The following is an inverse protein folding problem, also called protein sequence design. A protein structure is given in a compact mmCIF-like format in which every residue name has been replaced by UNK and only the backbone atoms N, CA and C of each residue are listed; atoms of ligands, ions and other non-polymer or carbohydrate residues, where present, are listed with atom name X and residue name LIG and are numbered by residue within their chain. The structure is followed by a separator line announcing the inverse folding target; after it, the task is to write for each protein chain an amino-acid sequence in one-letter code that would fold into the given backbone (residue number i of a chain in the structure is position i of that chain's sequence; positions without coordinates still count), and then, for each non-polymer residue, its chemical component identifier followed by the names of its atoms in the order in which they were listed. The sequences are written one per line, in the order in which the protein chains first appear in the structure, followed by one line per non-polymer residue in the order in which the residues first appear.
data_IF_489089833985
#
_entry.id   IF_489089833985
#
_cell.length_a   1.000
_cell.length_b   1.000
_cell.length_c   1.000
_cell.angle_alpha   90.00
_cell.angle_beta   90.00
_cell.angle_gamma   90.00
#
_symmetry.space_group_name_H-M   'P 1'
#
loop_
_entity.id
_entity.type
_entity.pdbx_description
1 polymer ?
#
# COMPACT_ATOMS: atom_id res chain seq x y z
N UNK A 1 -14.48 -31.24 36.81
CA UNK A 1 -15.52 -30.85 36.27
C UNK A 1 -15.08 -29.05 35.94
N UNK A 2 -15.10 -28.81 34.62
CA UNK A 2 -14.68 -27.65 34.09
C UNK A 2 -15.89 -26.82 34.06
N UNK A 3 -16.10 -25.63 34.49
CA UNK A 3 -16.81 -24.79 34.03
C UNK A 3 -16.45 -23.84 32.88
N UNK A 4 -17.41 -23.65 31.47
CA UNK A 4 -16.87 -22.84 30.38
C UNK A 4 -17.88 -21.87 30.38
N UNK A 5 -16.91 -20.35 30.13
CA UNK A 5 -18.03 -19.38 29.93
C UNK A 5 -18.00 -19.05 28.98
N UNK A 6 -19.18 -18.64 28.11
CA UNK A 6 -19.19 -18.31 26.36
C UNK A 6 -18.69 -16.59 26.62
N UNK A 7 -17.81 -16.32 25.53
CA UNK A 7 -17.16 -15.27 25.66
C UNK A 7 -18.32 -14.87 24.41
N UNK A 8 -17.64 -13.38 24.08
CA UNK A 8 -19.03 -13.04 22.86
C UNK A 8 -18.05 -13.14 21.63
N UNK A 9 -18.66 -13.55 20.35
CA UNK A 9 -17.50 -13.47 19.43
C UNK A 9 -17.91 -12.97 18.07
N UNK A 10 -18.56 -11.55 18.49
CA UNK A 10 -19.14 -10.41 17.67
C UNK A 10 -17.68 -9.42 18.15
N UNK A 11 -17.31 -8.81 17.54
CA UNK A 11 -16.52 -7.44 17.82
C UNK A 11 -16.87 -6.79 16.95
N UNK A 12 -17.56 -5.42 16.90
CA UNK A 12 -17.62 -4.27 16.48
C UNK A 12 -16.54 -3.04 16.83
N UNK A 13 -15.90 -2.31 15.66
CA UNK A 13 -15.27 -1.44 15.49
C UNK A 13 -15.86 -0.22 14.98
N UNK A 14 -15.98 0.90 15.43
CA UNK A 14 -15.70 2.13 14.89
C UNK A 14 -15.05 2.83 14.71
N UNK A 15 -14.28 3.51 13.87
CA UNK A 15 -12.94 4.21 13.97
C UNK A 15 -12.96 5.74 13.23
N UNK A 16 -12.31 6.93 13.92
CA UNK A 16 -11.79 7.58 13.05
C UNK A 16 -10.44 7.93 13.22
N UNK A 17 -10.05 8.24 11.97
CA UNK A 17 -8.36 8.80 11.43
C UNK A 17 -8.51 9.99 10.86
N UNK A 18 -7.11 10.47 10.34
CA UNK A 18 -7.15 11.27 9.65
C UNK A 18 -5.86 11.47 9.00
N UNK A 19 -5.60 11.51 7.70
CA UNK A 19 -4.08 11.77 7.09
C UNK A 19 -4.38 12.95 6.19
N UNK A 20 -3.20 13.90 6.16
CA UNK A 20 -2.87 14.87 5.18
C UNK A 20 -3.59 14.50 3.70
N UNK A 21 -3.22 13.82 3.14
CA UNK A 21 -3.70 13.35 1.64
C UNK A 21 -5.05 12.89 2.20
N UNK A 22 -5.63 11.92 3.02
CA UNK A 22 -7.06 11.41 2.77
C UNK A 22 -7.86 12.06 3.30
N UNK A 23 -7.58 13.27 4.39
CA UNK A 23 -8.30 13.78 5.21
C UNK A 23 -8.84 13.29 6.27
N UNK A 24 -10.30 13.38 6.76
CA UNK A 24 -11.04 12.41 7.34
C UNK A 24 -11.23 11.08 7.16
N UNK A 25 -10.91 10.19 7.95
CA UNK A 25 -11.18 8.68 7.42
C UNK A 25 -12.08 7.78 8.42
N UNK A 26 -13.17 7.39 8.11
CA UNK A 26 -14.41 6.72 8.78
C UNK A 26 -13.78 5.42 8.71
N UNK A 27 -14.17 4.25 9.52
CA UNK A 27 -13.52 3.01 9.08
C UNK A 27 -15.10 2.48 10.23
N UNK A 28 -15.58 1.33 9.37
CA UNK A 28 -16.21 0.45 10.30
C UNK A 28 -16.23 -0.89 10.09
N UNK A 29 -15.91 -1.62 11.29
CA UNK A 29 -15.59 -3.05 10.83
C UNK A 29 -16.88 -4.11 11.65
N UNK A 30 -17.41 -4.68 11.19
CA UNK A 30 -18.21 -6.29 12.25
C UNK A 30 -17.73 -6.96 11.73
N UNK A 31 -17.37 -7.97 12.89
CA UNK A 31 -16.13 -9.06 12.47
C UNK A 31 -16.66 -10.46 13.36
N UNK A 32 -17.70 -11.38 13.09
CA UNK A 32 -18.16 -12.52 13.79
C UNK A 32 -17.07 -13.71 13.40
N UNK A 33 -16.76 -14.17 15.03
CA UNK A 33 -15.75 -15.08 15.15
C UNK A 33 -16.90 -16.33 15.08
N UNK A 34 -16.24 -17.63 14.98
CA UNK A 34 -17.30 -18.77 15.08
C UNK A 34 -18.68 -18.71 15.04
N UNK A 35 -18.81 -18.35 13.65
CA UNK A 35 -20.23 -17.77 13.15
C UNK A 35 -21.52 -19.23 13.42
N UNK A 36 -22.56 -18.96 13.91
CA UNK A 36 -23.33 -19.89 14.23
C UNK A 36 -22.64 -21.32 15.20
N UNK A 37 -21.85 -20.77 15.68
CA UNK A 37 -20.95 -22.08 16.17
C UNK A 37 -19.96 -23.32 15.35
N UNK A 38 -19.93 -22.68 13.81
CA UNK A 38 -19.37 -23.12 13.27
C UNK A 38 -17.80 -23.09 13.02
N UNK A 39 -17.06 -22.57 13.69
CA UNK A 39 -15.73 -22.27 14.25
C UNK A 39 -14.78 -21.18 12.64
N UNK A 40 -15.97 -21.13 12.11
CA UNK A 40 -15.87 -19.83 10.98
C UNK A 40 -15.96 -18.57 11.22
N UNK A 41 -15.50 -17.08 10.68
CA UNK A 41 -15.12 -16.19 10.33
C UNK A 41 -16.18 -15.37 9.25
N UNK A 42 -16.85 -14.25 9.73
CA UNK A 42 -17.83 -13.36 8.49
C UNK A 42 -17.50 -12.19 9.17
N UNK A 43 -16.63 -11.00 8.26
CA UNK A 43 -16.30 -10.17 8.49
C UNK A 43 -17.04 -9.17 7.40
N UNK A 44 -17.72 -8.06 7.86
CA UNK A 44 -18.10 -6.68 7.36
C UNK A 44 -17.17 -5.67 7.23
N UNK A 45 -16.68 -5.05 6.12
CA UNK A 45 -15.77 -3.54 6.51
C UNK A 45 -16.29 -2.93 5.60
N UNK A 46 -16.26 -1.46 6.32
CA UNK A 46 -16.53 0.05 5.92
C UNK A 46 -15.67 0.83 5.66
N UNK A 47 -14.84 1.27 4.63
CA UNK A 47 -13.87 2.58 4.71
C UNK A 47 -14.49 3.87 4.35
N UNK A 48 -13.91 5.20 4.39
CA UNK A 48 -14.60 5.99 3.96
C UNK A 48 -13.46 7.12 4.21
N UNK A 49 -13.26 7.37 3.33
CA UNK A 49 -12.05 8.61 2.83
C UNK A 49 -12.57 9.65 1.91
N UNK A 50 -11.87 11.20 1.91
CA UNK A 50 -12.25 11.70 0.56
C UNK A 50 -11.42 11.14 -1.01
N UNK A 51 -10.23 10.42 -0.61
CA UNK A 51 -9.73 9.52 -1.74
C UNK A 51 -10.86 8.28 -1.82
N UNK A 52 -11.17 7.48 -0.81
CA UNK A 52 -11.30 5.97 -1.08
C UNK A 52 -12.69 6.13 -0.31
N UNK A 53 -13.80 5.00 -1.15
CA UNK A 53 -14.83 4.71 -0.29
C UNK A 53 -14.79 2.73 -0.98
N UNK A 54 -14.61 2.52 0.27
CA UNK A 54 -14.23 1.02 0.38
C UNK A 54 -15.45 -0.05 1.46
N UNK A 55 -15.85 -1.04 0.28
CA UNK A 55 -17.05 -1.90 1.04
C UNK A 55 -16.34 -3.54 0.72
N UNK A 56 -16.00 -4.29 2.11
CA UNK A 56 -15.67 -5.36 1.42
C UNK A 56 -16.33 -6.28 2.75
N UNK A 57 -16.62 -7.22 2.24
CA UNK A 57 -17.18 -9.08 2.99
C UNK A 57 -16.87 -10.09 3.03
N UNK A 58 -15.93 -10.54 3.57
CA UNK A 58 -15.10 -11.88 4.04
C UNK A 58 -16.01 -12.83 4.65
N UNK A 59 -15.43 -14.17 3.90
CA UNK A 59 -15.67 -15.40 5.18
C UNK A 59 -14.14 -15.84 5.18
N UNK A 60 -14.13 -16.72 6.43
CA UNK A 60 -12.99 -17.51 6.40
C UNK A 60 -13.49 -18.97 7.10
N UNK A 61 -12.75 -19.87 6.61
CA UNK A 61 -12.60 -20.85 7.28
C UNK A 61 -11.21 -20.92 7.68
N UNK A 62 -10.90 -20.99 9.13
CA UNK A 62 -8.93 -21.17 9.22
C UNK A 62 -8.97 -22.24 9.46
N UNK A 63 -9.45 -23.30 9.48
CA UNK A 63 -9.18 -24.83 9.27
C UNK A 63 -10.30 -25.43 8.45
N UNK A 64 -10.12 -25.38 7.21
CA UNK A 64 -10.68 -25.76 6.10
C UNK A 64 -9.88 -27.11 5.70
N UNK A 65 -8.53 -27.46 6.34
CA UNK A 65 -8.09 -28.80 6.60
C UNK A 65 -7.55 -29.19 7.95
N UNK A 66 -7.65 -30.23 8.34
CA UNK A 66 -6.87 -30.42 9.57
C UNK A 66 -5.27 -30.12 10.14
N UNK A 67 -5.08 -29.92 8.57
CA UNK A 67 -3.62 -29.15 8.45
C UNK A 67 -3.53 -27.83 8.89
N UNK A 68 -4.46 -27.26 9.53
CA UNK A 68 -4.53 -25.65 9.56
C UNK A 68 -4.73 -24.46 8.27
N UNK A 69 -4.83 -25.19 7.12
CA UNK A 69 -5.09 -24.70 5.73
C UNK A 69 -6.61 -23.89 5.87
N UNK A 70 -6.34 -22.90 6.09
CA UNK A 70 -7.52 -21.58 6.11
C UNK A 70 -7.88 -21.50 4.68
N UNK A 71 -9.13 -21.72 4.48
CA UNK A 71 -9.96 -20.89 3.23
C UNK A 71 -10.83 -20.03 3.33
N UNK A 72 -10.58 -18.48 2.47
CA UNK A 72 -11.23 -17.52 2.44
C UNK A 72 -12.30 -17.41 1.41
N UNK A 73 -13.04 -16.48 1.22
CA UNK A 73 -14.04 -15.78 -0.33
C UNK A 73 -13.95 -14.14 0.51
N UNK A 74 -14.28 -13.60 -0.61
CA UNK A 74 -14.41 -12.17 -0.51
C UNK A 74 -15.16 -11.64 -1.45
N UNK A 75 -15.74 -10.28 -0.92
CA UNK A 75 -16.02 -10.03 -1.82
C UNK A 75 -15.75 -8.18 -1.64
N UNK A 76 -15.63 -7.27 -2.59
CA UNK A 76 -15.23 -6.01 -2.41
C UNK A 76 -15.78 -5.40 -3.52
N UNK A 77 -15.95 -3.75 -3.37
CA UNK A 77 -16.29 -2.36 -3.86
C UNK A 77 -15.36 -1.64 -3.27
N UNK A 78 -15.09 -0.61 -4.54
CA UNK A 78 -13.61 -0.16 -4.13
C UNK A 78 -14.73 1.15 -5.15
N UNK A 79 -14.20 2.55 -4.84
CA UNK A 79 -13.95 3.94 -5.29
C UNK A 79 -13.24 4.46 -5.29
N UNK A 80 -12.38 5.16 -5.96
CA UNK A 80 -11.27 5.75 -5.99
C UNK A 80 -11.31 7.15 -6.23
N UNK A 81 -10.78 8.33 -6.31
CA UNK A 81 -11.29 9.39 -6.29
C UNK A 81 -9.55 10.05 -6.62
N UNK A 82 -8.77 9.47 -7.74
CA UNK A 82 -7.16 9.86 -7.43
C UNK A 82 -6.71 11.25 -7.51
N UNK A 83 -7.57 12.05 -7.98
CA UNK A 83 -7.11 13.69 -7.71
C UNK A 83 -6.89 13.60 -6.55
N UNK A 84 -7.58 13.18 -5.42
CA UNK A 84 -7.65 13.85 -4.20
C UNK A 84 -6.62 12.87 -4.05
N UNK A 85 -5.80 12.06 -3.95
CA UNK A 85 -4.65 11.67 -3.71
C UNK A 85 -3.39 11.76 -4.02
N UNK A 86 -3.16 12.73 -4.81
CA UNK A 86 -1.73 13.64 -5.51
C UNK A 86 -1.50 13.23 -6.13
N UNK A 87 -2.22 12.58 -7.11
CA UNK A 87 -1.73 11.35 -8.34
C UNK A 87 -2.49 11.84 -9.43
N UNK A 88 -2.20 11.58 -11.05
CA UNK A 88 -3.06 11.91 -12.03
C UNK A 88 -4.25 11.44 -11.76
N UNK A 89 -5.46 13.00 -12.68
CA UNK A 89 -6.29 12.48 -12.60
C UNK A 89 -7.19 11.78 -12.76
N UNK A 90 -7.64 10.68 -12.22
CA UNK A 90 -8.54 9.36 -12.64
C UNK A 90 -9.62 9.03 -11.03
N UNK A 91 -10.64 8.82 -12.03
CA UNK A 91 -12.01 7.55 -11.21
C UNK A 91 -12.09 6.51 -11.28
N UNK A 92 -11.74 5.59 -10.53
CA UNK A 92 -11.91 4.30 -10.31
C UNK A 92 -12.91 3.61 -9.55
N UNK A 93 -14.03 2.41 -10.04
CA UNK A 93 -14.93 1.71 -9.80
C UNK A 93 -14.43 0.41 -9.82
N UNK A 94 -14.38 -0.24 -8.77
CA UNK A 94 -13.66 -1.64 -8.82
C UNK A 94 -14.53 -2.61 -8.44
N UNK A 95 -15.59 -3.47 -8.44
CA UNK A 95 -15.98 -4.73 -8.40
C UNK A 95 -15.41 -5.69 -8.65
N UNK A 96 -15.05 -6.80 -6.96
CA UNK A 96 -14.54 -8.06 -7.61
C UNK A 96 -15.09 -9.31 -6.37
N UNK A 97 -14.24 -9.89 -6.43
CA UNK A 97 -14.19 -11.10 -5.64
C UNK A 97 -13.48 -12.54 -5.88
N UNK A 98 -13.26 -13.06 -4.34
CA UNK A 98 -12.32 -14.25 -5.19
C UNK A 98 -12.28 -15.34 -4.18
N UNK A 99 -11.38 -16.34 -4.21
CA UNK A 99 -10.99 -17.23 -3.06
C UNK A 99 -9.22 -16.79 -2.89
N UNK A 100 -8.86 -17.11 -1.05
CA UNK A 100 -7.94 -17.49 -0.93
C UNK A 100 -7.82 -18.13 -0.01
N UNK A 101 -6.04 -19.30 -0.13
CA UNK A 101 -5.78 -20.04 0.38
C UNK A 101 -5.06 -19.75 1.89
N UNK A 102 -4.70 -19.72 2.91
CA UNK A 102 -3.21 -19.44 3.84
C UNK A 102 -2.86 -20.80 4.12
N UNK A 103 -1.76 -20.91 4.43
CA UNK A 103 -0.80 -22.13 4.44
C UNK A 103 0.52 -21.68 5.62
N UNK A 104 -0.18 -21.97 6.77
CA UNK A 104 0.84 -22.27 7.81
C UNK A 104 2.04 -23.02 7.46
N UNK A 105 3.31 -23.00 6.92
CA UNK A 105 4.15 -23.54 6.76
C UNK A 105 4.77 -23.80 8.05
N UNK A 106 5.16 -23.01 8.96
CA UNK A 106 5.82 -22.83 10.10
C UNK A 106 5.09 -21.93 10.97
N UNK A 107 5.76 -21.77 12.16
CA UNK A 107 5.52 -21.24 13.11
C UNK A 107 5.51 -19.46 12.90
N UNK A 108 6.68 -19.05 11.47
CA UNK A 108 7.28 -17.81 11.38
C UNK A 108 7.06 -17.62 9.63
N UNK A 109 6.75 -19.22 9.20
CA UNK A 109 6.37 -19.26 7.68
C UNK A 109 5.21 -19.43 6.80
N UNK A 110 4.28 -18.20 6.19
CA UNK A 110 3.06 -17.99 6.01
C UNK A 110 3.20 -18.18 4.43
N UNK A 111 2.55 -19.14 4.26
CA UNK A 111 2.12 -19.11 1.98
C UNK A 111 0.64 -18.82 1.75
N UNK A 112 0.22 -17.68 1.34
CA UNK A 112 -0.96 -17.79 0.69
C UNK A 112 -0.78 -17.88 -0.80
N UNK A 113 -2.03 -18.26 -1.33
CA UNK A 113 -2.42 -17.64 -2.70
C UNK A 113 -3.95 -17.39 -2.93
N UNK A 114 -4.21 -16.52 -4.06
CA UNK A 114 -5.80 -16.07 -4.13
C UNK A 114 -6.11 -16.37 -5.90
N UNK A 115 -7.24 -15.72 -5.89
CA UNK A 115 -7.84 -15.86 -7.22
C UNK A 115 -8.97 -14.92 -7.48
N UNK A 116 -8.69 -13.54 -7.73
CA UNK A 116 -9.83 -13.00 -7.85
C UNK A 116 -10.24 -12.37 -9.20
N UNK A 117 -11.45 -12.48 -9.46
CA UNK A 117 -11.94 -11.62 -10.35
C UNK A 117 -11.89 -10.12 -9.83
N UNK A 118 -11.99 -9.31 -10.94
CA UNK A 118 -12.13 -7.53 -10.61
C UNK A 118 -13.02 -7.40 -11.88
N UNK A 119 -13.71 -6.08 -11.91
CA UNK A 119 -14.70 -5.44 -12.98
C UNK A 119 -13.92 -4.08 -13.02
N UNK A 120 -13.11 -3.36 -13.52
CA UNK A 120 -12.66 -2.51 -12.98
C UNK A 120 -13.43 -1.26 -14.38
N UNK A 121 -13.70 -0.14 -13.57
CA UNK A 121 -14.36 1.47 -14.98
C UNK A 121 -13.53 2.19 -14.37
N UNK A 122 -13.10 2.91 -15.53
CA UNK A 122 -12.35 3.95 -15.03
C UNK A 122 -13.74 5.13 -15.72
N UNK A 123 -13.49 6.75 -14.91
CA UNK A 123 -14.44 7.73 -15.68
C UNK A 123 -14.03 7.98 -16.94
N UNK A 124 -15.22 8.34 -17.46
CA UNK A 124 -14.80 9.47 -18.91
C UNK A 124 -14.93 10.52 -18.72
N UNK A 125 -15.63 10.80 -17.55
CA UNK A 125 -15.91 11.88 -17.40
C UNK A 125 -14.79 12.86 -16.59
N UNK A 126 -14.65 14.08 -17.57
CA UNK A 126 -13.14 14.46 -16.79
C UNK A 126 -11.96 15.20 -18.00
N UNK A 127 -10.96 16.13 -16.99
CA UNK A 127 -9.96 16.56 -17.73
C UNK A 127 -8.65 15.11 -17.89
N UNK A 128 -8.62 14.66 -18.62
CA UNK A 128 -7.63 13.66 -17.93
C UNK A 128 -5.82 14.08 -18.57
N UNK A 129 -5.12 13.92 -18.06
CA UNK A 129 -3.52 13.79 -18.92
C UNK A 129 -3.28 12.82 -20.18
N UNK A 130 -2.65 13.42 -20.83
CA UNK A 130 -2.66 12.25 -21.82
C UNK A 130 -2.01 10.97 -21.77
N UNK A 131 -1.24 10.91 -21.02
CA UNK A 131 -1.21 9.50 -20.90
C UNK A 131 -2.34 8.38 -20.16
N UNK A 132 -3.49 8.98 -19.46
CA UNK A 132 -4.37 8.29 -19.50
C UNK A 132 -5.52 8.52 -20.41
N UNK A 133 -5.98 9.10 -21.39
CA UNK A 133 -6.39 9.29 -22.29
C UNK A 133 -5.71 8.61 -23.51
N UNK A 134 -4.62 8.42 -23.79
CA UNK A 134 -3.94 7.30 -24.68
C UNK A 134 -4.48 5.96 -23.93
N UNK A 135 -4.15 5.76 -22.90
CA UNK A 135 -4.33 4.53 -22.69
C UNK A 135 -6.11 4.05 -22.25
N UNK A 136 -7.13 4.89 -22.31
CA UNK A 136 -8.51 4.64 -22.68
C UNK A 136 -8.69 4.63 -24.19
N UNK A 137 -8.14 5.05 -24.99
CA UNK A 137 -8.51 5.15 -26.12
C UNK A 137 -7.91 3.99 -26.60
N UNK A 138 -6.57 3.36 -26.17
CA UNK A 138 -6.50 2.46 -26.83
C UNK A 138 -6.81 0.93 -26.24
N UNK A 139 -6.82 0.81 -25.16
CA UNK A 139 -7.97 -0.05 -24.44
C UNK A 139 -9.02 0.07 -23.81
N UNK A 140 -10.16 1.31 -24.05
CA UNK A 140 -11.32 1.03 -23.67
C UNK A 140 -11.09 1.72 -21.98
N UNK A 141 -12.32 1.39 -21.14
CA UNK A 141 -12.34 2.19 -19.59
C UNK A 141 -13.19 1.32 -19.08
N UNK A 142 -13.35 0.27 -19.39
CA UNK A 142 -13.61 -1.58 -18.34
C UNK A 142 -12.91 -2.42 -18.76
N UNK A 143 -12.63 -2.84 -17.78
CA UNK A 143 -11.82 -3.91 -17.71
C UNK A 143 -12.03 -5.64 -17.28
N UNK A 144 -11.81 -6.73 -17.47
CA UNK A 144 -12.48 -7.74 -16.53
C UNK A 144 -11.07 -8.29 -16.21
N UNK A 145 -10.40 -8.51 -14.96
CA UNK A 145 -8.98 -9.00 -14.83
C UNK A 145 -9.45 -10.24 -13.68
N UNK A 146 -8.88 -11.40 -14.63
CA UNK A 146 -8.73 -12.52 -13.76
C UNK A 146 -7.25 -12.52 -12.94
N UNK A 147 -6.98 -12.13 -11.51
CA UNK A 147 -5.50 -12.04 -11.25
C UNK A 147 -5.49 -13.02 -10.10
N UNK A 148 -4.44 -13.75 -10.54
CA UNK A 148 -4.02 -14.64 -9.39
C UNK A 148 -2.34 -14.02 -8.39
N UNK A 149 -2.81 -14.45 -7.35
CA UNK A 149 -1.73 -14.35 -6.79
C UNK A 149 -1.25 -14.75 -5.47
N UNK A 150 0.00 -14.82 -5.45
CA UNK A 150 0.96 -15.67 -4.46
C UNK A 150 1.74 -14.77 -3.52
N UNK A 151 1.61 -15.25 -2.55
CA UNK A 151 2.65 -14.62 -1.30
C UNK A 151 3.35 -15.39 -0.18
N UNK A 152 4.82 -15.09 0.14
CA UNK A 152 4.93 -15.36 1.29
C UNK A 152 5.84 -14.26 2.18
N UNK A 153 5.31 -14.97 3.40
CA UNK A 153 5.56 -14.15 4.36
C UNK A 153 6.93 -14.88 6.20
N UNK A 154 7.55 -14.57 5.88
CA UNK A 154 8.27 -14.80 7.29
C UNK A 154 8.31 -13.72 8.24
N UNK A 155 8.50 -13.94 9.59
CA UNK A 155 8.09 -12.57 10.18
C UNK A 155 8.44 -13.46 11.94
N UNK A 156 9.72 -12.94 11.98
CA UNK A 156 10.30 -13.33 13.85
C UNK A 156 10.07 -12.34 14.99
N UNK A 157 9.82 -11.02 14.23
CA UNK A 157 9.29 -10.06 15.01
C UNK A 157 8.56 -10.17 16.50
N UNK A 158 9.44 -9.90 17.47
CA UNK A 158 8.88 -10.11 18.99
C UNK A 158 7.24 -9.52 19.18
N UNK A 159 6.54 -8.17 18.41
CA UNK A 159 5.61 -8.03 18.23
C UNK A 159 5.52 -7.38 16.86
N UNK A 160 3.79 -7.25 16.46
CA UNK A 160 3.77 -6.66 15.43
C UNK A 160 3.61 -5.22 15.39
N UNK A 161 3.15 -4.65 16.48
CA UNK A 161 3.16 -2.92 17.00
C UNK A 161 4.07 -2.80 17.89
N UNK A 162 4.75 -1.97 17.49
CA UNK A 162 5.99 -1.19 17.71
C UNK A 162 6.92 -2.24 18.29
N UNK A 163 7.46 -2.96 17.22
CA UNK A 163 8.30 -4.19 17.36
C UNK A 163 10.13 -3.53 17.90
N UNK A 164 11.18 -4.87 18.59
CA UNK A 164 12.18 -4.54 19.26
C UNK A 164 13.16 -5.40 18.46
N UNK A 165 12.92 -6.46 17.47
CA UNK A 165 13.60 -6.74 17.47
C UNK A 165 12.96 -8.51 16.60
N UNK A 166 13.87 -8.96 15.61
CA UNK A 166 13.44 -9.95 14.80
C UNK A 166 13.39 -9.29 13.41
N UNK A 167 12.47 -10.02 12.34
CA UNK A 167 12.59 -9.70 11.31
C UNK A 167 11.25 -9.66 10.20
N UNK A 168 10.92 -9.47 9.81
CA UNK A 168 9.40 -9.08 8.25
C UNK A 168 10.51 -9.52 7.19
N UNK A 169 10.13 -10.15 6.75
CA UNK A 169 10.26 -10.15 4.72
C UNK A 169 8.79 -10.86 4.44
N UNK A 170 8.56 -10.06 3.45
CA UNK A 170 7.20 -10.58 2.21
C UNK A 170 7.59 -10.08 1.19
N UNK A 171 6.86 -11.20 0.39
CA UNK A 171 7.26 -11.19 -0.80
C UNK A 171 5.87 -12.09 -1.53
N UNK A 172 5.22 -10.43 -2.56
CA UNK A 172 3.91 -10.92 -3.25
C UNK A 172 4.17 -11.10 -4.91
N UNK A 173 3.52 -12.05 -5.16
CA UNK A 173 3.40 -11.88 -7.06
C UNK A 173 2.37 -11.89 -7.16
N UNK A 174 1.30 -10.99 -8.31
CA UNK A 174 0.63 -10.89 -9.04
C UNK A 174 0.26 -11.22 -10.58
N UNK A 175 -0.13 -11.86 -10.91
CA UNK A 175 -0.40 -12.21 -12.35
C UNK A 175 -2.00 -11.71 -13.16
N UNK A 176 -2.16 -10.51 -13.97
CA UNK A 176 -3.34 -10.71 -14.55
C UNK A 176 -3.31 -11.42 -15.84
N UNK A 177 -4.45 -11.90 -15.56
CA UNK A 177 -5.14 -13.06 -16.96
C UNK A 177 -5.79 -12.17 -17.81
N UNK A 178 -6.14 -12.89 -19.33
CA UNK A 178 -7.64 -12.53 -19.84
C UNK A 178 -8.17 -13.98 -19.48
N UNK A 179 -9.54 -13.46 -18.97
CA UNK A 179 -10.28 -14.39 -18.60
C UNK A 179 -11.81 -14.27 -19.45
N UNK A 180 -12.13 -12.91 -19.30
CA UNK A 180 -14.01 -12.31 -20.24
C UNK A 180 -13.69 -11.06 -20.60
N UNK A 181 -14.21 -10.81 -21.75
CA UNK A 181 -14.45 -9.31 -22.58
C UNK A 181 -13.22 -8.83 -22.75
N UNK A 182 -12.55 -7.38 -22.47
CA UNK A 182 -12.01 -6.59 -22.26
C UNK A 182 -11.05 -6.58 -21.39
N UNK A 183 -9.64 -7.66 -21.37
CA UNK A 183 -8.66 -8.06 -20.30
C UNK A 183 -7.48 -7.25 -19.91
N UNK A 184 -6.64 -6.96 -18.98
CA UNK A 184 -5.50 -6.23 -19.43
C UNK A 184 -4.72 -7.44 -18.59
N UNK A 185 -3.92 -7.70 -19.54
CA UNK A 185 -2.77 -8.62 -19.05
C UNK A 185 -1.25 -8.10 -18.79
N UNK A 186 -0.72 -8.16 -17.07
CA UNK A 186 0.53 -7.91 -16.37
C UNK A 186 0.67 -8.12 -15.04
N UNK A 187 1.75 -7.89 -14.93
CA UNK A 187 2.24 -8.74 -13.56
C UNK A 187 2.97 -7.85 -12.64
N UNK A 188 3.03 -8.03 -11.21
CA UNK A 188 3.34 -7.39 -9.96
C UNK A 188 4.05 -8.17 -9.15
N UNK A 189 5.54 -7.55 -8.77
CA UNK A 189 6.45 -8.34 -7.70
C UNK A 189 6.42 -7.02 -6.41
N UNK A 190 5.95 -7.79 -5.67
CA UNK A 190 6.41 -6.46 -4.66
C UNK A 190 7.12 -6.98 -3.36
N UNK A 191 8.01 -6.58 -2.49
CA UNK A 191 8.77 -7.22 -1.83
C UNK A 191 9.04 -6.01 -0.72
N UNK A 192 8.68 -6.29 0.67
CA UNK A 192 9.24 -5.76 1.71
C UNK A 192 9.53 -6.36 3.26
N UNK A 193 10.20 -5.73 3.60
CA UNK A 193 11.52 -6.12 4.96
C UNK A 193 11.66 -4.99 6.00
N UNK A 194 11.46 -5.95 7.08
CA UNK A 194 12.03 -5.08 8.23
C UNK A 194 12.99 -5.45 9.04
N UNK A 195 14.00 -5.22 9.78
CA UNK A 195 14.77 -5.25 10.46
C UNK A 195 14.73 -4.72 11.86
N UNK A 196 14.61 -5.23 13.26
CA UNK A 196 14.94 -4.58 14.19
C UNK A 196 15.93 -5.37 14.99
N UNK A 197 16.72 -4.72 15.73
CA UNK A 197 18.24 -4.76 16.48
C UNK A 197 17.76 -4.30 17.45
N UNK A 198 17.94 -4.45 18.71
CA UNK A 198 18.80 -3.90 20.06
C UNK A 198 20.26 -4.00 19.94
N UNK A 199 20.33 -2.17 20.16
CA UNK A 199 21.94 -2.18 20.10
C UNK A 199 22.54 -1.82 21.24
N UNK A 200 22.68 -0.98 21.71
CA UNK A 200 23.52 -0.73 23.23
C UNK A 200 21.74 0.31 24.01
N UNK A 201 22.60 -0.21 25.34
CA UNK A 201 21.37 0.16 26.27
C UNK A 201 19.65 -0.63 25.89
N UNK A 202 18.88 0.85 25.68
CA UNK A 202 17.40 0.72 25.19
C UNK A 202 17.35 1.38 23.58
N UNK A 203 18.80 1.50 23.01
CA UNK A 203 18.36 1.72 21.79
C UNK A 203 17.97 0.63 20.49
N UNK A 204 16.90 1.14 19.80
CA UNK A 204 16.98 -0.44 18.52
C UNK A 204 17.43 0.64 17.16
N UNK A 205 17.65 -0.58 16.81
CA UNK A 205 17.83 -0.01 14.95
C UNK A 205 16.66 -0.81 14.18
N UNK A 206 16.62 0.01 13.66
CA UNK A 206 15.22 -0.33 12.19
C UNK A 206 15.64 0.17 11.09
N UNK A 207 15.90 -0.97 10.29
CA UNK A 207 15.61 -0.81 8.55
C UNK A 207 14.53 -1.27 8.26
N UNK A 208 14.19 -0.62 7.17
CA UNK A 208 12.76 -0.63 6.01
C UNK A 208 13.44 -1.05 4.69
N UNK A 209 12.83 -1.67 4.23
CA UNK A 209 13.12 -1.71 2.83
C UNK A 209 11.51 -2.42 1.87
N UNK A 210 11.33 -1.17 0.92
CA UNK A 210 9.84 -1.60 0.15
C UNK A 210 10.55 -1.71 -1.40
N UNK A 211 10.21 -2.58 -2.21
CA UNK A 211 10.84 -2.71 -3.40
C UNK A 211 9.37 -3.32 -4.51
N UNK A 212 9.48 -2.79 -5.04
CA UNK A 212 7.81 -3.09 -6.26
C UNK A 212 8.76 -2.93 -7.55
N UNK A 213 8.23 -3.74 -8.75
CA UNK A 213 8.52 -3.82 -10.31
C UNK A 213 7.41 -4.51 -10.79
N UNK A 214 6.91 -4.09 -11.77
CA UNK A 214 5.45 -4.64 -12.75
C UNK A 214 5.81 -3.92 -14.31
N UNK A 215 4.95 -5.04 -15.11
CA UNK A 215 5.18 -4.52 -16.44
C UNK A 215 4.02 -5.16 -16.97
N UNK A 216 3.39 -4.49 -17.70
CA UNK A 216 2.46 -5.11 -18.73
C UNK A 216 2.72 -6.57 -19.83
N UNK A 217 1.83 -7.13 -19.99
CA UNK A 217 1.91 -8.25 -20.86
C UNK A 217 1.32 -8.86 -21.91
N UNK A 218 1.63 -9.24 -23.06
CA UNK A 218 0.99 -9.43 -24.29
C UNK A 218 0.60 -8.23 -25.09
N UNK A 219 -0.37 -7.80 -25.09
CA UNK A 219 -0.75 -6.21 -25.90
C UNK A 219 -0.36 -4.81 -24.76
N UNK A 220 0.20 -5.13 -23.92
CA UNK A 220 -0.02 -3.99 -22.92
C UNK A 220 1.69 -3.74 -22.63
N UNK A 221 2.17 -2.51 -23.31
CA UNK A 221 4.14 -2.06 -23.39
C UNK A 221 4.20 -2.04 -22.24
N UNK A 222 3.50 -1.84 -21.04
CA UNK A 222 4.43 -1.32 -19.59
C UNK A 222 2.60 -1.76 -18.91
N UNK A 223 2.89 -1.19 -17.38
CA UNK A 223 1.69 -1.38 -16.47
C UNK A 223 0.58 -0.55 -16.42
N UNK A 224 -0.36 -0.71 -16.10
CA UNK A 224 -1.02 -0.08 -16.11
C UNK A 224 -1.27 1.48 -15.42
N UNK A 225 -1.63 2.40 -15.35
CA UNK A 225 -1.43 3.51 -15.01
C UNK A 225 -1.76 3.68 -13.57
N UNK A 226 -2.91 3.02 -13.24
CA UNK A 226 -3.71 2.97 -12.32
C UNK A 226 -3.25 1.62 -11.41
N UNK A 227 -2.36 1.19 -11.82
CA UNK A 227 -1.72 0.28 -10.87
C UNK A 227 -0.11 0.13 -10.45
N UNK A 228 0.11 1.39 -10.97
CA UNK A 228 1.63 1.74 -10.82
C UNK A 228 1.93 2.23 -9.32
N UNK A 229 3.13 1.86 -8.83
CA UNK A 229 4.05 1.98 -7.45
C UNK A 229 3.91 3.82 -7.18
N UNK A 230 3.98 4.10 -6.18
CA UNK A 230 3.84 5.30 -5.39
C UNK A 230 4.88 5.49 -4.86
N UNK A 231 5.87 7.14 -3.88
CA UNK A 231 6.84 7.25 -3.09
C UNK A 231 6.30 8.56 -3.10
N UNK A 232 6.68 8.83 -1.48
CA UNK A 232 6.98 10.15 -0.86
C UNK A 232 5.82 10.06 0.51
N UNK A 233 5.76 10.82 1.14
CA UNK A 233 5.01 11.18 2.59
C UNK A 233 5.78 10.23 3.60
N UNK A 234 4.78 9.89 4.71
CA UNK A 234 4.94 9.20 6.28
C UNK A 234 5.11 7.82 6.12
N UNK A 235 4.81 7.20 5.06
CA UNK A 235 5.01 5.50 5.12
C UNK A 235 6.08 5.46 4.00
N UNK A 236 6.71 6.36 3.53
CA UNK A 236 7.55 5.90 2.19
C UNK A 236 8.85 6.78 2.46
N UNK A 237 8.99 7.79 1.72
CA UNK A 237 10.12 8.91 2.07
C UNK A 237 9.18 10.47 2.50
N UNK A 238 10.00 10.56 4.04
CA UNK A 238 9.54 11.48 4.59
C UNK A 238 9.96 12.67 4.42
N UNK A 239 9.46 13.77 4.62
CA UNK A 239 10.07 15.03 3.93
C UNK A 239 9.45 15.34 2.67
N UNK A 240 8.60 14.67 1.59
CA UNK A 240 8.25 14.90 0.87
C UNK A 240 6.68 14.77 0.64
N UNK A 241 5.93 15.35 0.09
CA UNK A 241 4.34 14.70 0.12
C UNK A 241 4.03 13.49 -0.51
N UNK A 242 2.93 13.28 -0.21
CA UNK A 242 2.32 11.83 -0.05
C UNK A 242 2.46 11.48 -1.45
N UNK A 243 2.71 10.40 -2.11
CA UNK A 243 2.74 10.25 -3.67
C UNK A 243 3.60 10.54 -4.64
N UNK A 244 3.71 12.21 -3.89
CA UNK A 244 4.65 12.58 -5.21
C UNK A 244 5.88 12.29 -6.06
N UNK A 245 6.90 11.78 -5.48
CA UNK A 245 8.14 10.96 -5.68
C UNK A 245 7.63 10.20 -7.21
N UNK A 246 8.65 10.71 -8.57
CA UNK A 246 9.08 9.72 -9.97
C UNK A 246 8.68 10.56 -10.82
N UNK A 247 8.14 9.71 -11.78
CA UNK A 247 7.47 10.37 -13.17
C UNK A 247 6.16 10.73 -13.00
N UNK A 248 5.65 12.20 -13.53
CA UNK A 248 4.62 13.06 -13.95
C UNK A 248 3.62 13.06 -15.11
N UNK A 249 2.65 13.34 -15.34
CA UNK A 249 1.81 13.16 -16.16
C UNK A 249 1.73 14.54 -17.06
N UNK A 250 1.18 15.05 -18.10
CA UNK A 250 1.16 16.29 -18.97
C UNK A 250 0.70 17.35 -18.11
N UNK A 251 -0.10 17.23 -17.37
CA UNK A 251 -0.11 18.13 -16.02
C UNK A 251 0.82 18.63 -15.39
N UNK A 252 2.04 17.39 -14.81
CA UNK A 252 2.98 18.19 -14.05
C UNK A 252 2.55 17.03 -12.38
N UNK A 253 1.36 16.50 -12.32
CA UNK A 253 0.64 15.64 -11.39
C UNK A 253 1.56 14.01 -11.56
N UNK A 254 2.35 13.85 -10.04
CA UNK A 254 2.60 12.18 -10.27
C UNK A 254 1.66 11.49 -11.07
N UNK A 255 2.45 10.49 -11.95
CA UNK A 255 1.93 9.46 -12.73
C UNK A 255 2.20 7.99 -11.66
N UNK A 256 3.21 8.36 -10.78
CA UNK A 256 3.94 7.04 -10.46
C UNK A 256 4.71 6.51 -11.36
N UNK A 257 5.31 5.46 -10.66
CA UNK A 257 6.07 4.06 -11.56
C UNK A 257 5.81 2.77 -11.80
N UNK A 258 6.42 1.91 -12.21
CA UNK A 258 6.35 0.62 -12.56
C UNK A 258 7.84 -0.09 -11.88
N UNK A 259 8.51 0.63 -11.48
CA UNK A 259 9.17 0.26 -10.77
C UNK A 259 9.57 1.27 -9.39
N UNK A 260 9.56 0.44 -8.07
CA UNK A 260 9.71 1.27 -7.03
C UNK A 260 10.80 0.89 -6.16
N UNK A 261 11.99 1.50 -5.25
CA UNK A 261 12.75 1.05 -4.11
C UNK A 261 12.55 2.30 -3.16
N UNK A 262 12.53 2.11 -2.16
CA UNK A 262 12.46 2.62 -1.16
C UNK A 262 13.11 1.54 -0.07
N UNK A 263 14.11 2.63 0.62
CA UNK A 263 14.83 2.61 2.27
C UNK A 263 14.47 3.39 3.54
N UNK A 264 14.97 2.59 4.22
CA UNK A 264 14.51 3.72 5.59
C UNK A 264 15.87 3.01 6.78
N UNK A 265 16.05 3.82 7.40
CA UNK A 265 17.14 3.21 8.49
C UNK A 265 16.30 4.37 9.84
N UNK A 266 16.33 3.78 10.77
CA UNK A 266 15.85 4.58 12.28
C UNK A 266 16.62 3.73 13.24
N UNK A 267 17.18 4.78 14.18
CA UNK A 267 17.68 5.17 15.46
C UNK A 267 16.67 5.33 16.61
N UNK A 268 15.53 4.49 17.22
CA UNK A 268 14.50 4.19 18.14
C UNK A 268 15.49 4.76 19.16
N UNK A 269 15.30 5.75 20.04
CA UNK A 269 15.48 6.42 21.34
C UNK A 269 14.72 6.14 22.24
N UNK A 270 15.25 5.41 23.22
CA UNK A 270 14.51 5.60 24.68
C UNK A 270 14.05 6.77 25.40
N UNK A 271 12.61 6.54 25.41
CA UNK A 271 12.84 8.00 26.54
C UNK A 271 12.32 7.50 27.75
N UNK A 272 13.56 8.09 28.88
CA UNK A 272 13.88 7.43 30.23
C UNK A 272 12.82 8.48 30.84
N UNK A 273 11.92 9.37 30.82
CA UNK A 273 10.90 9.96 31.38
C UNK A 273 9.78 9.49 31.26
N UNK A 274 9.64 8.58 30.80
CA UNK A 274 7.96 7.64 30.18
C UNK A 274 7.54 5.68 29.92
N UNK A 275 9.07 5.78 31.38
CA UNK A 275 9.11 4.18 31.61
C UNK A 275 8.04 3.70 31.87
N UNK A 276 6.60 3.86 31.80
CA UNK A 276 5.08 3.21 32.08
C UNK A 276 4.90 3.99 30.31
N UNK A 277 5.52 4.38 29.88
CA UNK A 277 4.67 4.34 28.18
C UNK A 277 5.55 3.54 27.52
N UNK A 278 5.15 2.08 27.30
CA UNK A 278 5.64 1.72 26.11
C UNK A 278 4.67 1.89 24.86
N UNK A 279 3.82 2.62 25.28
CA UNK A 279 3.17 3.12 23.83
C UNK A 279 3.91 4.53 23.16
N UNK A 280 4.43 4.92 23.94
CA UNK A 280 5.22 6.20 22.74
C UNK A 280 7.09 5.61 22.35
N UNK A 281 7.39 6.02 21.16
CA UNK A 281 8.32 5.65 20.39
C UNK A 281 8.63 6.90 19.95
N UNK A 282 10.04 7.38 19.92
CA UNK A 282 11.14 8.31 19.32
C UNK A 282 11.97 7.93 18.39
N UNK A 283 12.39 8.16 17.01
CA UNK A 283 13.22 7.89 16.40
C UNK A 283 13.79 9.12 16.06
N UNK A 284 15.03 9.11 15.61
CA UNK A 284 16.11 9.44 14.01
C UNK A 284 15.71 8.45 12.93
N UNK A 285 15.77 9.59 11.97
CA UNK A 285 15.83 8.75 10.49
C UNK A 285 16.35 9.15 9.41
N UNK A 286 16.72 8.29 8.67
CA UNK A 286 16.86 8.20 7.29
C UNK A 286 16.25 7.86 6.30
N UNK A 287 15.49 8.30 5.28
CA UNK A 287 14.80 7.70 4.46
C UNK A 287 15.48 7.78 2.80
N UNK A 288 15.53 7.00 2.16
CA UNK A 288 15.79 7.16 0.73
C UNK A 288 15.14 6.27 -0.31
N UNK A 289 14.71 6.93 -1.35
CA UNK A 289 13.75 6.38 -2.39
C UNK A 289 13.53 6.99 -3.79
N UNK A 290 12.62 6.17 -4.28
CA UNK A 290 12.38 6.50 -5.29
C UNK A 290 11.00 5.96 -6.22
N UNK A 291 10.25 6.48 -7.39
CA UNK A 291 10.06 5.72 -8.48
C UNK A 291 10.43 5.87 -9.52
N UNK A 292 10.00 4.94 -10.36
CA UNK A 292 10.91 4.94 -12.04
C UNK A 292 9.50 4.48 -12.70
N UNK A 293 10.43 4.71 -14.38
CA UNK A 293 9.56 4.08 -15.53
C UNK A 293 10.47 3.15 -15.99
N UNK A 294 10.23 1.92 -16.62
CA UNK A 294 11.17 1.12 -17.52
C UNK A 294 10.59 1.09 -19.12
N UNK A 295 9.32 1.77 -19.21
CA UNK A 295 9.10 1.46 -20.34
C UNK A 295 9.34 2.09 -21.47
N UNK A 296 9.50 1.75 -22.74
CA UNK A 296 10.03 2.12 -24.17
C UNK A 296 9.51 3.74 -24.40
N UNK A 297 10.63 4.64 -24.43
CA UNK A 297 10.15 5.67 -24.74
C UNK A 297 9.67 6.47 -26.08
N UNK A 298 8.33 6.35 -25.41
CA UNK A 298 7.16 6.53 -26.79
C UNK A 298 7.23 8.00 -27.12
N UNK A 299 7.40 8.79 -28.23
CA UNK A 299 7.23 10.28 -28.18
C UNK A 299 5.83 10.11 -28.60
N UNK A 300 4.22 10.92 -27.90
CA UNK A 300 3.24 11.25 -28.28
C UNK A 300 3.19 12.88 -28.18
N UNK A 301 2.53 13.16 -28.76
CA UNK A 301 2.34 14.56 -29.21
C UNK A 301 1.10 15.21 -27.72
N UNK A 302 1.09 16.00 -27.11
CA UNK A 302 0.24 17.00 -26.37
C UNK A 302 -1.04 17.54 -27.65
N UNK A 303 -1.75 18.05 -26.98
CA UNK A 303 -3.04 18.65 -27.72
C UNK A 303 -2.56 19.88 -28.33
N UNK A 304 -1.51 19.93 -27.98
CA UNK A 304 -0.71 21.65 -28.67
C UNK A 304 0.24 21.30 -29.51
N UNK A 305 0.49 20.27 -29.79
CA UNK A 305 1.31 19.62 -30.70
C UNK A 305 2.74 19.28 -30.53
N UNK A 306 2.83 19.58 -28.88
CA UNK A 306 4.72 19.05 -28.77
C UNK A 306 4.73 17.57 -28.32
N UNK A 307 6.25 17.42 -28.61
CA UNK A 307 6.42 16.03 -28.32
C UNK A 307 6.60 15.75 -26.69
N UNK A 308 5.79 14.46 -26.58
CA UNK A 308 5.78 14.62 -24.95
C UNK A 308 6.80 12.74 -24.90
N UNK A 309 7.49 12.71 -24.09
CA UNK A 309 7.98 11.52 -23.64
C UNK A 309 7.44 10.34 -22.77
N UNK A 310 7.02 9.26 -23.01
CA UNK A 310 5.98 8.72 -21.71
C UNK A 310 7.04 8.46 -20.86
N UNK A 311 8.52 8.08 -21.33
CA UNK A 311 9.73 7.60 -19.90
C UNK A 311 10.70 8.35 -20.18
N UNK A 312 10.97 9.52 -19.98
CA UNK A 312 12.30 10.46 -20.23
C UNK A 312 13.60 9.44 -19.55
N UNK A 313 14.39 10.03 -20.05
CA UNK A 313 15.85 9.25 -19.35
C UNK A 313 15.54 9.88 -17.83
N UNK A 314 15.35 11.16 -17.27
CA UNK A 314 15.27 11.75 -16.45
C UNK A 314 14.10 10.45 -14.94
N UNK A 315 13.08 10.10 -15.44
CA UNK A 315 12.30 9.09 -14.67
C UNK A 315 12.39 7.79 -14.84
N UNK A 316 13.42 7.20 -15.97
CA UNK A 316 14.27 6.04 -15.70
C UNK A 316 14.87 5.70 -14.56
N UNK A 317 15.29 4.39 -14.14
CA UNK A 317 15.60 3.55 -13.34
C UNK A 317 17.64 4.23 -13.34
N UNK A 318 17.55 4.87 -12.15
CA UNK A 318 19.10 5.22 -11.73
C UNK A 318 18.99 5.91 -10.19
N UNK A 319 20.07 5.52 -9.69
CA UNK A 319 20.63 5.96 -8.37
C UNK A 319 21.00 7.04 -7.86
N UNK A 320 21.24 7.91 -9.03
CA UNK A 320 21.14 9.30 -8.88
C UNK A 320 19.60 10.27 -9.11
N UNK A 321 18.57 9.51 -9.32
CA UNK A 321 17.58 9.97 -8.82
C UNK A 321 17.26 9.99 -7.82
N UNK A 322 17.38 8.99 -6.95
CA UNK A 322 17.05 9.08 -5.64
C UNK A 322 16.75 9.99 -4.85
N UNK A 323 15.92 10.46 -4.27
CA UNK A 323 16.03 11.11 -3.24
C UNK A 323 15.73 10.85 -1.66
N UNK A 324 16.32 11.50 -0.93
CA UNK A 324 16.75 11.12 0.26
C UNK A 324 15.85 12.90 1.72
N UNK A 325 15.88 12.03 2.56
CA UNK A 325 15.51 12.83 3.85
C UNK A 325 16.26 12.65 5.11
N UNK A 326 16.45 13.28 5.83
CA UNK A 326 16.64 12.51 7.52
C UNK A 326 15.95 13.91 8.72
N UNK A 327 15.78 12.98 9.52
CA UNK A 327 14.53 13.81 10.62
C UNK A 327 14.35 13.13 12.07
N UNK A 328 13.32 13.37 12.35
CA UNK A 328 13.02 12.83 13.86
C UNK A 328 11.16 12.75 13.51
N UNK A 329 11.01 11.26 14.32
CA UNK A 329 9.79 10.89 14.26
C UNK A 329 9.11 10.55 15.62
N UNK A 330 7.67 10.98 15.83
CA UNK A 330 7.40 10.30 17.54
C UNK A 330 6.09 9.35 16.74
N UNK A 331 5.80 8.52 17.43
CA UNK A 331 4.75 7.38 17.58
C UNK A 331 4.30 6.87 18.86
N UNK A 332 2.59 7.41 18.55
CA UNK A 332 2.17 7.19 19.93
C UNK A 332 0.68 6.38 19.75
N UNK A 333 1.01 5.15 20.42
CA UNK A 333 -0.02 4.39 20.37
C UNK A 333 -1.39 4.56 21.52
N UNK A 334 -2.06 5.79 21.03
CA UNK A 334 -3.67 6.30 21.82
C UNK A 334 -4.11 5.58 21.90
N UNK A 335 -4.83 5.34 22.91
CA UNK A 335 -6.59 4.55 23.27
C UNK A 335 -7.56 4.62 21.93
N UNK A 336 -7.48 5.96 21.18
CA UNK A 336 -7.93 6.43 20.31
C UNK A 336 -7.36 6.36 18.62
N UNK A 337 -6.02 5.36 18.55
CA UNK A 337 -5.73 4.86 17.81
C UNK A 337 -4.55 5.44 17.37
N UNK A 338 -3.26 5.26 16.18
CA UNK A 338 -1.78 5.54 16.26
C UNK A 338 -2.07 6.97 16.07
N UNK A 339 -1.09 7.44 16.60
CA UNK A 339 -0.43 9.16 16.10
C UNK A 339 0.68 8.95 15.60
N UNK A 340 1.16 9.61 14.71
CA UNK A 340 2.43 9.26 14.14
C UNK A 340 2.45 11.08 13.62
N UNK A 341 3.76 11.50 14.46
CA UNK A 341 4.54 13.05 13.78
C UNK A 341 5.82 13.03 13.13
N UNK A 342 5.98 13.36 11.98
CA UNK A 342 7.46 13.37 11.67
C UNK A 342 7.99 15.05 11.47
N UNK A 343 9.51 15.75 11.70
CA UNK A 343 9.88 16.83 11.37
C UNK A 343 11.08 16.13 10.66
N UNK A 344 11.15 16.63 9.42
CA UNK A 344 12.00 16.12 8.41
C UNK A 344 12.59 17.12 7.08
N UNK A 345 14.09 16.85 7.18
CA UNK A 345 14.32 17.97 5.81
C UNK A 345 14.97 16.77 4.33
N UNK A 346 14.47 17.29 3.41
CA UNK A 346 15.09 16.84 1.98
C UNK A 346 16.24 16.97 2.36
N UNK A 347 17.38 16.01 1.34
CA UNK A 347 18.59 16.51 1.13
C UNK A 347 18.52 16.44 -0.28
N UNK A 348 19.39 16.88 -1.04
CA UNK A 348 19.08 17.21 -2.77
C UNK A 348 17.84 16.55 -3.42
N UNK A 349 16.89 18.11 -2.91
CA UNK A 349 15.65 17.71 -3.47
C UNK A 349 15.76 18.30 -4.88
N UNK A 350 14.91 17.90 -5.97
CA UNK A 350 15.17 18.55 -7.25
C UNK A 350 13.93 19.61 -7.76
N UNK A 351 14.30 20.34 -8.87
CA UNK A 351 13.26 21.25 -9.40
C UNK A 351 11.79 20.54 -9.58
N UNK A 352 10.61 20.89 -9.08
CA UNK A 352 9.48 19.85 -9.31
C UNK A 352 9.13 18.60 -8.00
N UNK A 353 10.24 18.81 -6.94
CA UNK A 353 9.72 17.93 -5.69
C UNK A 353 8.52 18.83 -5.24
N UNK A 354 7.96 18.35 -4.42
CA UNK A 354 6.73 18.77 -3.89
C UNK A 354 7.20 18.59 -2.26
N UNK A 355 7.57 19.34 -1.69
CA UNK A 355 7.83 19.26 0.12
C UNK A 355 7.33 19.38 1.11
N UNK A 356 7.04 18.52 1.81
CA UNK A 356 6.41 18.49 3.25
C UNK A 356 6.88 18.14 3.95
N UNK A 357 7.72 18.80 4.93
CA UNK A 357 8.59 19.13 6.37
C UNK A 357 8.12 18.50 7.15
N UNK A 358 6.79 18.80 7.71
CA UNK A 358 6.00 18.19 8.77
C UNK A 358 4.55 17.54 8.18
N UNK A 359 4.81 16.05 8.91
CA UNK A 359 3.46 15.47 8.49
C UNK A 359 3.06 14.69 10.15
N UNK A 360 1.58 14.35 9.30
CA UNK A 360 0.61 14.20 10.57
C UNK A 360 0.18 12.97 10.00
N UNK A 361 -0.37 11.98 10.76
CA UNK A 361 -1.73 11.30 10.98
C UNK A 361 -2.09 10.35 12.20
N UNK A 362 -3.09 10.24 12.13
CA UNK A 362 -3.93 9.50 13.18
C UNK A 362 -4.54 8.74 12.86
N UNK A 363 -5.31 7.68 13.61
CA UNK A 363 -5.67 6.61 13.54
C UNK A 363 -5.28 5.25 12.45
N UNK A 364 -5.73 4.02 12.18
CA UNK A 364 -5.37 2.95 11.65
C UNK A 364 -5.48 3.13 10.30
N UNK A 365 -4.57 4.49 10.07
CA UNK A 365 -3.81 4.06 8.58
C UNK A 365 -2.77 3.29 8.14
N UNK A 366 -3.10 1.86 8.16
CA UNK A 366 -2.23 0.95 7.59
C UNK A 366 -2.96 -0.13 6.68
#
# INVERSE_FOLDING_TARGET
EYTVEEKPFGNFLAGVGFSQTQGIILQTSITQDNFLGSGKRIQFAFNNSRVNRRLALGYMNPYYTIDGISRGFNLNYQETEAFDANVTAFDSRVFGGGVSFGIPVTEFNFVSVAANYENTRLSEDGFFARQVQDFIDENGNQFDILRLSAGFAYDTRNKTILPERGFLHRISGELAIPFFGNSLEFYKIAYRTQYFRPLFGDFILALKGDFGFGDGLGNLDSLPFFENFYAGGPRSVRGYEENTLGPVDSFGRPLGGNIKLVGGAEIIIPVPFLKDFEQVRLAAFFDAGNVWCSGNNRLTTDRFGNVIETCPDRDRFGFDNLRYSAGISGIWVSPFGLVSVSFSKPIGDKPGDEIQQFQFTFGNTF
#
